data_IF_851549826928
#
_entry.id   IF_851549826928
#
_cell.length_a   1.000
_cell.length_b   1.000
_cell.length_c   1.000
_cell.angle_alpha   90.00
_cell.angle_beta   90.00
_cell.angle_gamma   90.00
#
_symmetry.space_group_name_H-M   'P 1'
#
loop_
_entity.id
_entity.type
_entity.pdbx_description
1 polymer ?
#
# COMPACT_ATOMS: atom_id res chain seq x y z
N UNK A 1 12.52 22.42 2.72
CA UNK A 1 11.66 22.52 1.93
C UNK A 1 10.51 23.11 1.86
N UNK A 2 9.75 23.13 0.42
CA UNK A 2 8.33 24.21 0.55
C UNK A 2 7.59 22.73 0.57
N UNK A 3 6.41 23.25 1.84
CA UNK A 3 4.95 22.17 1.52
C UNK A 3 4.38 22.79 0.51
N UNK A 4 3.73 21.68 -0.33
CA UNK A 4 3.19 22.06 -1.59
C UNK A 4 1.47 22.05 -0.87
N UNK A 5 0.89 22.58 -1.94
CA UNK A 5 -0.48 22.83 -2.20
C UNK A 5 -1.41 21.56 -1.68
N UNK A 6 -2.74 21.36 -0.66
CA UNK A 6 -3.52 20.44 -0.32
C UNK A 6 -3.63 19.50 -1.75
N UNK A 7 -3.36 18.50 -2.04
CA UNK A 7 -3.54 17.52 -2.84
C UNK A 7 -5.17 16.93 -2.80
N UNK A 8 -5.79 16.98 -1.60
CA UNK A 8 -7.49 16.48 -1.28
C UNK A 8 -7.01 14.91 -1.09
N UNK A 9 -6.05 14.27 -1.12
CA UNK A 9 -5.93 13.16 -0.84
C UNK A 9 -5.46 12.50 0.19
N UNK A 10 -6.35 11.78 1.42
CA UNK A 10 -5.54 10.98 2.47
C UNK A 10 -4.55 9.78 2.17
N UNK A 11 -4.20 9.56 2.99
CA UNK A 11 -3.01 8.08 2.78
C UNK A 11 -3.03 7.45 4.10
N UNK A 12 -3.23 6.51 4.50
CA UNK A 12 -3.14 5.60 5.53
C UNK A 12 -1.59 4.94 5.40
N UNK A 13 -1.14 4.64 6.60
CA UNK A 13 0.22 3.64 5.93
C UNK A 13 0.76 3.24 6.72
N UNK A 14 1.11 2.37 7.21
CA UNK A 14 1.76 1.18 7.91
C UNK A 14 2.66 0.15 7.27
N UNK A 15 3.44 -0.02 7.89
CA UNK A 15 5.01 -0.52 7.69
C UNK A 15 4.95 -2.19 8.43
N UNK A 16 5.94 -2.90 8.10
CA UNK A 16 6.39 -4.31 8.82
C UNK A 16 7.05 -3.93 10.01
N UNK A 17 7.20 -5.15 10.66
CA UNK A 17 7.98 -5.06 12.17
C UNK A 17 9.34 -4.65 12.01
N UNK A 18 9.93 -4.73 10.92
CA UNK A 18 11.51 -4.35 11.25
C UNK A 18 11.58 -2.81 11.30
N UNK A 19 12.79 -2.08 12.91
CA UNK A 19 12.99 -0.92 12.87
C UNK A 19 13.54 -0.35 11.19
N UNK A 20 14.19 -0.84 10.60
CA UNK A 20 14.61 -0.40 9.20
C UNK A 20 13.30 0.18 8.36
N UNK A 21 12.01 -1.01 8.36
CA UNK A 21 10.61 -0.70 7.41
C UNK A 21 9.95 0.82 8.49
N UNK A 22 10.09 0.78 9.93
CA UNK A 22 9.74 1.73 10.78
C UNK A 22 10.41 3.66 10.21
N UNK A 23 11.54 3.10 10.08
CA UNK A 23 12.29 4.75 9.65
C UNK A 23 12.04 5.09 8.27
N UNK A 24 12.48 3.91 7.09
CA UNK A 24 12.04 4.47 5.82
C UNK A 24 11.17 4.68 6.02
N UNK A 25 9.69 3.97 6.23
CA UNK A 25 8.32 4.81 6.62
C UNK A 25 7.50 6.14 6.72
N UNK A 26 8.56 6.72 7.91
CA UNK A 26 8.38 7.70 8.52
C UNK A 26 8.88 8.68 7.75
N UNK A 27 10.41 8.72 7.08
CA UNK A 27 10.83 9.41 5.87
C UNK A 27 10.15 9.74 4.67
N UNK A 28 9.60 8.46 4.33
CA UNK A 28 8.58 8.32 3.33
C UNK A 28 6.98 9.44 3.65
N UNK A 29 6.61 9.23 4.32
CA UNK A 29 5.05 10.09 5.19
C UNK A 29 5.64 11.74 5.20
N UNK A 30 6.88 12.01 5.69
CA UNK A 30 7.31 13.19 5.84
C UNK A 30 7.34 13.80 4.54
N UNK A 31 7.69 12.99 3.12
CA UNK A 31 7.89 13.43 1.95
C UNK A 31 6.42 13.34 1.49
N UNK A 32 5.93 12.61 1.78
CA UNK A 32 4.23 12.92 1.37
C UNK A 32 3.30 13.96 1.37
N UNK A 33 3.72 14.25 3.24
CA UNK A 33 3.14 15.52 3.65
C UNK A 33 3.60 16.63 2.90
N UNK A 34 4.64 16.43 2.88
CA UNK A 34 5.14 17.82 1.88
C UNK A 34 4.96 17.92 0.76
N UNK A 35 4.94 16.80 -0.01
CA UNK A 35 3.90 16.82 -1.72
C UNK A 35 2.37 17.34 -1.07
N UNK A 36 1.65 17.50 -0.30
CA UNK A 36 0.58 18.25 -0.14
C UNK A 36 -0.13 16.89 0.41
N UNK A 37 0.04 15.92 0.48
CA UNK A 37 -1.08 14.68 0.55
C UNK A 37 -1.42 14.82 2.19
N UNK A 38 -2.08 14.68 2.78
CA UNK A 38 -2.47 14.17 4.18
C UNK A 38 -2.66 12.67 4.73
N UNK A 39 -1.45 12.62 5.81
CA UNK A 39 -1.10 10.76 6.09
C UNK A 39 -1.32 10.90 7.49
N UNK A 40 -1.64 9.77 7.55
CA UNK A 40 -1.71 9.16 8.97
C UNK A 40 -0.78 8.20 8.44
N UNK A 41 0.18 8.11 9.75
CA UNK A 41 1.54 7.16 9.48
C UNK A 41 0.85 6.40 11.13
N UNK A 42 0.06 4.63 11.39
CA UNK A 42 -0.02 4.05 12.11
C UNK A 42 0.99 3.14 12.32
N UNK A 43 2.30 3.24 11.18
CA UNK A 43 3.62 2.38 12.56
C UNK A 43 3.34 1.16 12.14
N UNK A 44 4.11 0.30 12.45
CA UNK A 44 4.94 -1.19 12.25
C UNK A 44 4.14 -2.05 13.12
N UNK A 45 4.30 -3.88 13.07
CA UNK A 45 4.14 -4.00 13.86
C UNK A 45 2.23 -4.44 14.43
N UNK A 46 1.27 -3.69 13.46
CA UNK A 46 0.10 -3.34 13.30
C UNK A 46 -0.68 -5.11 13.16
N UNK A 47 -1.80 -5.46 13.97
CA UNK A 47 -2.43 -6.41 13.86
C UNK A 47 -3.51 -6.15 12.62
N UNK A 48 -3.35 -6.75 11.73
CA UNK A 48 -4.38 -6.97 10.49
C UNK A 48 -6.23 -6.37 10.69
N UNK A 49 -6.90 -6.76 11.99
CA UNK A 49 -8.08 -6.48 12.20
C UNK A 49 -7.69 -4.68 12.59
N UNK A 50 -6.81 -4.15 13.18
CA UNK A 50 -6.08 -2.77 13.64
C UNK A 50 -5.96 -2.37 12.17
N UNK A 51 -5.67 -2.54 11.86
CA UNK A 51 -5.43 -2.10 10.24
C UNK A 51 -6.64 -1.52 9.34
N UNK A 52 -7.64 -3.19 9.17
CA UNK A 52 -8.66 -2.71 8.71
C UNK A 52 -9.79 -0.99 9.77
N UNK A 53 -9.17 -1.69 10.72
CA UNK A 53 -10.55 -0.57 11.55
C UNK A 53 -10.30 0.75 11.23
N UNK A 54 -8.72 1.45 11.04
CA UNK A 54 -8.18 2.28 11.08
C UNK A 54 -8.70 3.11 9.96
N UNK A 55 -8.32 1.61 8.81
CA UNK A 55 -9.24 2.08 7.59
C UNK A 55 -10.66 2.77 6.97
N UNK A 56 -11.23 1.47 8.17
CA UNK A 56 -12.20 1.82 8.25
C UNK A 56 -12.98 3.20 8.61
N UNK A 57 -11.89 3.88 9.88
CA UNK A 57 -12.56 4.75 10.48
C UNK A 57 -12.27 6.07 9.93
N UNK A 58 -10.92 6.10 8.94
CA UNK A 58 -10.44 7.37 8.37
C UNK A 58 -11.20 7.26 6.76
N UNK A 59 -11.62 6.16 6.46
CA UNK A 59 -11.74 5.74 4.73
C UNK A 59 -11.06 6.74 4.09
N UNK A 60 -9.72 6.11 3.96
CA UNK A 60 -8.51 6.92 3.28
C UNK A 60 -8.93 7.12 1.41
N UNK A 61 -7.96 7.96 0.88
CA UNK A 61 -7.76 7.44 -0.54
C UNK A 61 -6.73 6.17 -1.29
N UNK A 62 -6.05 6.52 -0.30
CA UNK A 62 -4.64 5.22 -0.37
C UNK A 62 -4.55 4.58 0.80
N UNK A 63 -3.99 3.14 0.83
CA UNK A 63 -3.70 2.56 1.71
C UNK A 63 -2.41 2.47 1.25
N UNK A 64 -1.07 2.64 1.94
CA UNK A 64 -0.05 2.50 1.71
C UNK A 64 0.98 1.67 3.05
N UNK A 65 1.39 0.41 2.51
CA UNK A 65 1.96 -0.35 3.14
C UNK A 65 3.63 -0.69 2.80
N UNK A 66 3.92 -0.66 3.77
CA UNK A 66 5.59 -0.28 3.23
C UNK A 66 6.64 -2.02 3.69
N UNK A 67 7.14 -2.73 3.48
CA UNK A 67 7.84 -3.96 3.28
C UNK A 67 9.68 -4.10 3.31
N UNK A 68 9.69 -4.78 3.58
CA UNK A 68 11.15 -4.51 3.29
C UNK A 68 11.88 -6.23 3.29
N UNK A 69 10.98 -7.31 3.99
CA UNK A 69 10.89 -8.46 3.74
C UNK A 69 9.73 -9.17 3.51
N UNK A 70 10.52 -10.44 2.85
CA UNK A 70 9.85 -11.14 2.27
C UNK A 70 8.91 -12.28 3.24
N UNK A 71 9.25 -12.07 4.32
CA UNK A 71 8.28 -13.11 5.06
C UNK A 71 6.59 -12.62 5.15
N UNK A 72 6.83 -10.82 5.08
CA UNK A 72 5.73 -10.40 5.31
C UNK A 72 4.40 -10.76 4.01
N UNK A 73 4.95 -10.70 2.87
CA UNK A 73 4.28 -10.96 1.32
C UNK A 73 2.82 -11.81 1.65
N UNK A 74 2.91 -13.00 2.21
CA UNK A 74 1.54 -13.82 2.90
C UNK A 74 0.31 -12.78 3.36
N UNK A 75 0.98 -12.45 4.27
CA UNK A 75 0.35 -11.26 5.02
C UNK A 75 -0.31 -10.26 4.67
N UNK A 76 0.53 -9.52 3.86
CA UNK A 76 0.32 -8.62 2.88
C UNK A 76 -1.20 -8.64 1.78
N UNK A 77 -0.89 -9.87 1.04
CA UNK A 77 -2.01 -10.22 0.20
C UNK A 77 -3.08 -10.94 0.79
N UNK A 78 -2.93 -11.78 2.58
CA UNK A 78 -4.56 -11.69 3.16
C UNK A 78 -5.38 -10.31 3.43
N UNK A 79 -4.45 -9.43 3.65
CA UNK A 79 -4.86 -8.02 4.18
C UNK A 79 -5.60 -7.08 3.01
N UNK A 80 -4.85 -7.54 1.75
CA UNK A 80 -5.35 -6.78 0.78
C UNK A 80 -7.00 -7.62 0.06
N UNK A 81 -6.88 -8.66 0.60
CA UNK A 81 -7.93 -9.63 -0.53
C UNK A 81 -9.19 -9.17 0.66
N UNK A 82 -8.90 -9.14 2.03
CA UNK A 82 -9.79 -9.24 2.94
C UNK A 82 -10.54 -7.48 2.44
N UNK A 83 -9.49 -6.42 2.50
CA UNK A 83 -9.64 -5.46 2.08
C UNK A 83 -11.16 -5.41 1.19
N UNK A 84 -10.52 -5.79 0.08
CA UNK A 84 -11.30 -5.72 -1.37
C UNK A 84 -12.89 -6.36 -0.88
N UNK A 85 -12.49 -7.71 -0.39
CA UNK A 85 -13.72 -8.24 0.35
C UNK A 85 -14.81 -7.76 0.74
N UNK A 86 -14.37 -6.71 1.92
CA UNK A 86 -15.56 -6.08 2.28
C UNK A 86 -16.06 -4.96 1.45
N UNK A 87 -15.38 -4.63 0.64
CA UNK A 87 -15.98 -3.64 -0.67
C UNK A 87 -16.66 -2.29 0.00
N UNK A 88 -16.04 -1.96 1.28
CA UNK A 88 -16.69 -0.84 2.01
C UNK A 88 -16.02 0.09 1.23
N UNK A 89 -14.88 0.54 0.79
CA UNK A 89 -14.20 1.55 -0.07
C UNK A 89 -13.42 0.88 -1.20
N UNK A 90 -14.21 0.76 -2.05
CA UNK A 90 -13.80 0.81 -3.69
C UNK A 90 -13.41 1.75 -4.44
N UNK A 91 -12.74 2.71 -4.30
CA UNK A 91 -12.24 3.57 -4.76
C UNK A 91 -11.04 4.03 -4.64
N UNK A 92 -10.76 3.21 -2.84
CA UNK A 92 -9.45 2.97 -2.13
C UNK A 92 -8.42 2.46 -3.31
N UNK A 93 -7.40 3.17 -3.41
CA UNK A 93 -6.34 3.15 -4.12
C UNK A 93 -4.99 1.67 -2.83
N UNK A 94 -4.67 0.33 -3.42
CA UNK A 94 -3.84 -0.06 -2.74
C UNK A 94 -2.18 0.10 -3.30
N UNK A 95 -1.28 0.61 -2.17
CA UNK A 95 0.20 1.10 -2.80
C UNK A 95 0.63 0.67 -1.75
N UNK A 96 1.71 -0.43 -2.60
CA UNK A 96 3.15 -1.19 -1.73
C UNK A 96 4.22 -0.46 -1.80
N UNK A 97 5.27 -0.51 -1.09
CA UNK A 97 6.55 -0.23 -1.03
C UNK A 97 7.39 -0.67 -0.91
N UNK A 98 8.77 -0.75 -0.92
CA UNK A 98 9.90 -0.93 0.32
C UNK A 98 10.83 -1.92 -0.76
N UNK A 99 12.14 -2.50 -0.29
CA UNK A 99 12.78 -3.05 -0.73
C UNK A 99 12.71 -4.58 -1.72
N UNK A 100 11.48 -5.29 -0.82
CA UNK A 100 11.03 -6.30 -1.33
C UNK A 100 10.06 -6.26 -2.88
N UNK A 101 9.87 -5.81 -3.40
CA UNK A 101 9.02 -5.30 -4.50
C UNK A 101 10.37 -5.34 -5.60
N UNK A 102 11.38 -4.35 -5.24
CA UNK A 102 12.28 -4.52 -6.26
C UNK A 102 12.87 -5.67 -6.45
N UNK A 103 13.08 -6.62 -5.32
CA UNK A 103 14.23 -7.65 -5.21
C UNK A 103 13.05 -8.90 -5.87
N UNK A 104 12.18 -8.86 -6.25
CA UNK A 104 10.76 -9.85 -6.17
C UNK A 104 9.92 -9.31 -7.20
N UNK A 105 10.60 -9.35 -8.53
CA UNK A 105 9.39 -8.82 -9.66
C UNK A 105 8.39 -9.58 -10.11
N UNK A 106 7.12 -8.92 -10.21
CA UNK A 106 5.55 -9.34 -9.95
C UNK A 106 5.17 -9.52 -8.61
N UNK A 107 5.70 -9.65 -7.48
CA UNK A 107 4.81 -9.83 -6.26
C UNK A 107 3.81 -8.79 -5.99
N UNK A 108 3.70 -7.46 -6.42
CA UNK A 108 3.35 -6.36 -5.97
C UNK A 108 1.82 -7.02 -6.96
N UNK A 109 2.00 -7.38 -8.14
CA UNK A 109 0.62 -7.67 -9.01
C UNK A 109 0.20 -9.44 -8.08
N UNK A 110 0.87 -10.05 -7.85
CA UNK A 110 0.65 -11.09 -7.10
C UNK A 110 -0.65 -10.80 -5.87
N UNK A 111 0.21 -10.27 -4.68
CA UNK A 111 -0.10 -10.06 -4.05
C UNK A 111 -1.67 -9.18 -4.23
N UNK A 112 -1.97 -8.34 -5.26
CA UNK A 112 -3.12 -7.60 -5.39
C UNK A 112 -2.90 -6.05 -5.23
N UNK A 113 -1.93 -5.29 -5.54
CA UNK A 113 -1.47 -4.16 -5.02
C UNK A 113 -1.81 -3.30 -6.27
N UNK A 114 -2.59 -2.15 -6.15
CA UNK A 114 -2.84 -1.48 -7.55
C UNK A 114 -1.67 -0.91 -7.88
N UNK A 115 -0.79 -0.38 -6.78
CA UNK A 115 0.58 0.83 -7.43
C UNK A 115 1.54 0.00 -6.60
N UNK A 116 3.14 -0.29 -7.35
CA UNK A 116 3.87 -0.30 -6.33
C UNK A 116 4.97 0.83 -6.31
N UNK A 117 5.85 1.17 -5.48
CA UNK A 117 7.24 1.45 -5.71
C UNK A 117 8.33 0.57 -4.74
N UNK A 118 9.48 1.47 -5.04
CA UNK A 118 10.88 0.87 -4.36
C UNK A 118 11.69 2.07 -3.95
N UNK A 119 11.50 3.15 -4.31
CA UNK A 119 12.20 4.48 -3.40
C UNK A 119 11.06 5.45 -3.16
N UNK A 120 10.99 6.41 -2.12
CA UNK A 120 10.03 7.25 -2.36
C UNK A 120 9.60 8.13 -3.67
N UNK A 121 10.65 8.61 -4.14
CA UNK A 121 10.17 9.52 -5.53
C UNK A 121 9.62 8.53 -6.72
N UNK A 122 9.74 7.42 -6.43
CA UNK A 122 9.10 6.51 -7.53
C UNK A 122 7.39 6.49 -7.37
N UNK A 123 7.68 6.43 -5.92
CA UNK A 123 6.18 6.38 -5.06
C UNK A 123 5.20 7.49 -5.14
N UNK A 124 5.89 8.47 -5.13
CA UNK A 124 5.65 9.87 -5.33
C UNK A 124 4.79 10.40 -6.73
N UNK A 125 5.68 9.55 -7.88
CA UNK A 125 6.13 9.63 -9.34
C UNK A 125 4.44 8.91 -9.65
N UNK A 126 4.76 7.91 -9.12
CA UNK A 126 3.15 6.75 -9.34
C UNK A 126 2.45 7.42 -9.14
N UNK A 127 2.10 7.96 -7.63
CA UNK A 127 1.16 8.30 -7.23
C UNK A 127 0.53 9.61 -8.06
N UNK A 128 0.99 10.71 -8.17
CA UNK A 128 0.77 11.43 -9.24
C UNK A 128 0.17 11.06 -10.04
N UNK A 129 1.27 10.25 -11.40
CA UNK A 129 0.52 9.70 -12.80
C UNK A 129 -0.50 9.23 -12.41
N UNK A 130 -0.95 7.95 -11.82
CA UNK A 130 -1.58 7.13 -11.69
C UNK A 130 -2.85 7.00 -10.47
N UNK A 131 -3.73 7.96 -10.47
CA UNK A 131 -4.25 8.08 -9.18
C UNK A 131 -5.54 7.13 -9.42
N UNK A 132 -5.80 7.27 -10.90
CA UNK A 132 -6.80 5.77 -11.01
C UNK A 132 -6.45 4.48 -11.37
N UNK A 133 -5.10 4.25 -11.28
CA UNK A 133 -4.59 2.85 -11.66
C UNK A 133 -5.11 1.81 -10.40
N UNK A 134 -5.54 0.67 -11.41
CA UNK A 134 -6.24 -0.63 -10.40
C UNK A 134 -5.84 -2.16 -10.60
N UNK A 135 -5.43 -3.10 -9.86
CA UNK A 135 -5.40 -4.01 -9.84
C UNK A 135 -5.90 -4.73 -10.68
N UNK A 136 -5.25 -5.43 -11.81
CA UNK A 136 -5.96 -6.82 -12.50
C UNK A 136 -5.86 -8.05 -11.72
N UNK A 137 -6.59 -8.24 -11.02
CA UNK A 137 -6.48 -9.62 -9.73
C UNK A 137 -6.31 -11.09 -11.04
N UNK A 138 -6.38 -10.51 -12.41
CA UNK A 138 -6.49 -11.95 -13.50
C UNK A 138 -4.74 -11.85 -13.43
N UNK A 139 -4.46 -11.20 -13.42
CA UNK A 139 -2.40 -11.45 -13.25
C UNK A 139 -2.16 -12.21 -12.50
N UNK A 140 -2.53 -12.65 -11.34
CA UNK A 140 -2.57 -13.23 -10.19
C UNK A 140 -1.74 -14.72 -10.62
N UNK A 141 -1.08 -15.33 -10.17
CA UNK A 141 -1.10 -16.62 -10.57
C UNK A 141 -1.25 -18.09 -9.28
N UNK A 142 -1.17 -17.27 -8.03
CA UNK A 142 -1.49 -18.02 -6.84
C UNK A 142 -2.97 -17.93 -6.62
N UNK A 143 -3.71 -18.36 -7.13
CA UNK A 143 -5.77 -18.86 -6.73
C UNK A 143 -5.77 -18.50 -8.09
N UNK A 144 -5.49 -18.45 -9.53
CA UNK A 144 -6.02 -17.83 -10.24
C UNK A 144 -6.20 -19.46 -10.92
N UNK A 145 -6.12 -20.62 -11.30
CA UNK A 145 -6.55 -22.04 -11.23
C UNK A 145 -7.26 -21.99 -10.62
N UNK A 146 -7.96 -21.85 -9.55
CA UNK A 146 -8.68 -22.31 -8.84
C UNK A 146 -10.21 -21.13 -8.89
N UNK A 147 -9.75 -20.21 -9.88
CA UNK A 147 -11.37 -19.22 -10.41
C UNK A 147 -11.36 -19.82 -12.04
N UNK A 148 -10.46 -20.18 -12.32
CA UNK A 148 -10.55 -20.33 -14.02
C UNK A 148 -11.12 -21.91 -14.13
N UNK A 149 -11.07 -22.64 -13.14
CA UNK A 149 -11.18 -24.15 -13.32
C UNK A 149 -13.00 -24.41 -13.13
N UNK A 150 -13.22 -23.61 -12.35
CA UNK A 150 -14.89 -23.25 -11.87
C UNK A 150 -16.07 -23.01 -13.30
#
# INVERSE_FOLDING_TARGET
YEIAESRNRTICMFCGPDELDDLAARLTADLLEADGYTVFFGGGNIAHDDILAEVHERKPDVLLMFSAGGADAPGLRQLIDHVRGINALPDMQIVVGGGIFNRAPGLAEEIGADLWASSPEELMDQLHQYPDARADLDERTVGRGKVKAA
#
